data_IF_781934257978
#
_entry.id   IF_781934257978
#
_cell.length_a   1.000
_cell.length_b   1.000
_cell.length_c   1.000
_cell.angle_alpha   90.00
_cell.angle_beta   90.00
_cell.angle_gamma   90.00
#
_symmetry.space_group_name_H-M   'P 1'
#
loop_
_entity.id
_entity.type
_entity.pdbx_description
1 polymer ?
#
# COMPACT_ATOMS: atom_id res chain seq x y z
N UNK A 1 12.31 -17.88 5.65
CA UNK A 1 12.17 -18.87 4.20
C UNK A 1 13.21 -17.75 3.31
N UNK A 2 13.30 -17.54 2.32
CA UNK A 2 14.00 -16.55 1.35
C UNK A 2 12.83 -15.65 0.78
N UNK A 3 13.13 -14.38 1.04
CA UNK A 3 12.06 -13.32 0.06
C UNK A 3 12.25 -13.24 -1.25
N UNK A 4 12.49 -13.69 -1.87
CA UNK A 4 12.77 -14.30 -3.11
C UNK A 4 12.32 -14.98 -4.00
N UNK A 5 11.65 -16.18 -2.96
CA UNK A 5 11.13 -17.79 -2.97
C UNK A 5 9.90 -17.54 -4.23
N UNK A 6 8.98 -16.22 -3.99
CA UNK A 6 7.73 -16.24 -5.20
C UNK A 6 8.19 -15.21 -6.17
N UNK A 7 9.59 -14.65 -6.33
CA UNK A 7 9.07 -13.40 -7.32
C UNK A 7 9.17 -13.61 -8.46
N UNK A 8 9.34 -14.71 -9.64
CA UNK A 8 8.57 -15.54 -10.54
C UNK A 8 7.59 -15.96 -10.88
N UNK A 9 6.75 -15.57 -9.73
CA UNK A 9 4.85 -16.39 -9.62
C UNK A 9 4.59 -14.71 -9.91
N UNK A 10 3.54 -14.91 -11.43
CA UNK A 10 3.01 -13.62 -11.78
C UNK A 10 1.29 -13.73 -11.59
N UNK A 11 0.75 -12.78 -11.43
CA UNK A 11 -0.84 -11.91 -11.21
C UNK A 11 -1.13 -11.22 -12.30
N UNK A 12 -2.10 -10.91 -12.67
CA UNK A 12 -2.95 -9.85 -13.69
C UNK A 12 -3.19 -8.80 -11.82
N UNK A 13 -2.91 -7.60 -12.08
CA UNK A 13 -2.98 -6.30 -11.23
C UNK A 13 -4.18 -6.23 -11.77
N UNK A 14 -5.36 -6.04 -10.85
CA UNK A 14 -6.46 -4.90 -10.78
C UNK A 14 -6.22 -3.44 -10.98
N UNK A 15 -5.22 -2.72 -10.00
CA UNK A 15 -4.61 -1.64 -10.57
C UNK A 15 -3.92 -1.10 -11.24
N UNK A 16 -3.04 -1.57 -12.44
CA UNK A 16 -2.33 -1.47 -13.38
C UNK A 16 -2.87 -1.87 -14.46
N UNK A 17 -4.17 -2.89 -14.46
CA UNK A 17 -4.50 -3.89 -15.49
C UNK A 17 -3.38 -4.45 -16.36
N UNK A 18 -2.51 -5.17 -15.97
CA UNK A 18 -1.41 -5.71 -16.76
C UNK A 18 -0.87 -6.88 -15.75
N UNK A 19 -0.37 -7.81 -16.23
CA UNK A 19 0.92 -8.95 -15.60
C UNK A 19 1.74 -8.36 -14.78
N UNK A 20 2.32 -8.34 -13.45
CA UNK A 20 3.22 -7.93 -12.31
C UNK A 20 3.52 -9.73 -11.91
N UNK A 21 4.35 -9.13 -11.10
CA UNK A 21 5.71 -10.12 -10.77
C UNK A 21 5.41 -9.92 -9.13
N UNK A 22 5.34 -11.24 -8.56
CA UNK A 22 5.28 -10.88 -6.66
C UNK A 22 6.35 -10.19 -6.68
N UNK A 23 7.51 -9.81 -7.00
CA UNK A 23 8.83 -8.88 -7.03
C UNK A 23 8.26 -7.37 -6.74
N UNK A 24 7.84 -7.14 -7.81
CA UNK A 24 6.62 -5.71 -8.15
C UNK A 24 6.03 -5.38 -7.04
N UNK A 25 5.24 -6.45 -6.25
CA UNK A 25 4.06 -6.69 -5.59
C UNK A 25 4.72 -6.37 -4.42
N UNK A 26 6.09 -7.05 -3.48
CA UNK A 26 6.83 -6.55 -2.23
C UNK A 26 7.61 -5.26 -2.00
N UNK A 27 8.12 -4.59 -3.57
CA UNK A 27 8.77 -3.96 -3.18
C UNK A 27 8.57 -2.37 -3.98
N UNK A 28 6.88 -2.26 -4.51
CA UNK A 28 6.61 -1.12 -5.16
C UNK A 28 6.82 0.50 -4.07
N UNK A 29 6.93 0.24 -2.96
CA UNK A 29 7.19 1.45 -2.04
C UNK A 29 8.09 1.85 -1.19
N UNK A 30 9.34 1.99 -2.07
CA UNK A 30 10.42 1.87 -0.78
C UNK A 30 10.84 0.36 0.14
N UNK A 31 10.67 -0.47 -1.20
CA UNK A 31 11.08 -2.04 -0.43
C UNK A 31 9.70 -2.29 0.24
N UNK A 32 9.07 -1.54 0.59
CA UNK A 32 7.86 -2.08 1.16
C UNK A 32 6.00 -2.63 0.41
N UNK A 33 5.75 -3.61 0.70
CA UNK A 33 4.72 -4.34 -0.09
C UNK A 33 3.42 -3.64 -0.32
N UNK A 34 2.90 -4.08 -1.64
CA UNK A 34 1.45 -2.93 -1.88
C UNK A 34 -0.05 -3.68 -0.98
N UNK A 35 0.05 -2.72 -0.56
CA UNK A 35 -1.59 -3.03 -0.06
C UNK A 35 -2.39 -3.80 -0.08
N UNK A 36 -2.75 -4.11 -1.67
CA UNK A 36 -3.33 -5.24 -1.79
C UNK A 36 -2.63 -6.80 -2.10
N UNK A 37 -1.80 -6.83 -1.24
CA UNK A 37 -0.57 -7.89 -1.56
C UNK A 37 -1.38 -9.22 -1.23
N UNK A 38 -1.70 -9.35 0.59
CA UNK A 38 -2.28 -10.25 1.12
C UNK A 38 -3.42 -10.39 -0.11
N UNK A 39 -4.23 -9.33 -0.01
CA UNK A 39 -5.66 -9.98 -1.06
C UNK A 39 -5.45 -10.78 -1.97
N UNK A 40 -4.76 -10.18 -3.18
CA UNK A 40 -4.50 -10.61 -4.44
C UNK A 40 -3.43 -11.84 -3.93
N UNK A 41 -2.44 -12.10 -3.45
CA UNK A 41 -1.73 -13.09 -3.12
C UNK A 41 -2.39 -14.88 -2.03
N UNK A 42 -3.19 -14.25 -1.57
CA UNK A 42 -3.67 -15.64 -0.63
C UNK A 42 -4.38 -16.76 -1.37
N UNK A 43 -4.44 -16.55 -2.89
CA UNK A 43 -5.31 -17.62 -3.34
C UNK A 43 -4.32 -18.58 -3.77
N UNK A 44 -2.82 -18.18 -4.14
CA UNK A 44 -1.84 -18.69 -4.80
C UNK A 44 -0.48 -19.37 -3.71
N UNK A 45 -0.97 -18.91 -2.66
CA UNK A 45 0.21 -19.44 -1.35
C UNK A 45 -0.45 -18.66 -0.23
N UNK A 46 0.27 -18.97 0.80
CA UNK A 46 0.39 -18.30 2.41
C UNK A 46 1.18 -17.09 2.83
N UNK A 47 0.69 -16.21 2.02
CA UNK A 47 1.05 -14.61 1.99
C UNK A 47 1.01 -14.62 3.12
N UNK A 48 0.23 -14.47 4.26
CA UNK A 48 0.10 -14.06 5.87
C UNK A 48 1.62 -14.56 6.16
N UNK A 49 1.57 -16.11 6.10
CA UNK A 49 2.65 -16.21 7.02
C UNK A 49 4.43 -15.40 6.41
N UNK A 50 4.28 -15.24 4.91
CA UNK A 50 5.25 -14.98 4.06
C UNK A 50 5.41 -13.81 4.45
N UNK A 51 4.55 -12.70 5.01
CA UNK A 51 4.73 -11.44 4.76
C UNK A 51 5.50 -11.28 6.98
N UNK A 52 4.52 -12.15 7.69
CA UNK A 52 5.09 -12.04 9.12
C UNK A 52 6.77 -12.90 9.22
N UNK A 53 7.38 -13.67 8.21
CA UNK A 53 8.63 -13.56 8.28
C UNK A 53 9.11 -12.67 7.57
N UNK A 54 8.41 -12.13 6.85
CA UNK A 54 9.61 -10.80 6.21
C UNK A 54 9.75 -9.73 6.40
N UNK A 55 8.11 -8.91 6.95
CA UNK A 55 7.82 -7.61 7.40
C UNK A 55 7.46 -7.64 8.86
N UNK A 56 8.23 -6.29 9.12
CA UNK A 56 8.24 -5.63 10.21
C UNK A 56 6.24 -5.89 10.48
N UNK A 57 6.01 -6.02 11.99
CA UNK A 57 4.37 -5.55 11.87
C UNK A 57 4.05 -4.07 11.98
N UNK A 58 5.09 -3.52 11.90
CA UNK A 58 4.91 -1.63 11.45
C UNK A 58 4.49 -1.73 10.22
N UNK A 59 5.49 -2.45 9.42
CA UNK A 59 5.65 -2.49 7.52
C UNK A 59 3.86 -2.97 7.13
N UNK A 60 3.41 -3.92 7.94
CA UNK A 60 2.38 -4.75 7.16
C UNK A 60 0.84 -3.58 7.88
N UNK A 61 1.00 -3.04 9.01
CA UNK A 61 -0.29 -2.35 9.95
C UNK A 61 -0.16 -1.17 8.82
N UNK A 62 0.96 -0.68 8.38
CA UNK A 62 0.90 0.67 7.23
C UNK A 62 0.33 0.06 5.79
N UNK A 63 0.05 -0.81 5.59
CA UNK A 63 -0.11 -1.20 3.98
C UNK A 63 -2.04 -1.89 4.46
N UNK A 64 -1.76 -2.12 5.64
CA UNK A 64 -3.14 -2.36 5.90
C UNK A 64 -4.48 -0.81 6.65
N UNK A 65 -4.37 0.17 6.97
CA UNK A 65 -4.13 0.74 7.24
C UNK A 65 -5.54 1.80 6.17
N UNK A 66 -6.46 1.95 5.81
CA UNK A 66 -6.60 2.83 4.93
C UNK A 66 -6.32 4.43 4.55
N UNK A 67 -6.16 4.86 3.41
CA UNK A 67 -5.27 6.16 2.81
C UNK A 67 -6.47 7.44 3.70
N UNK A 68 -5.92 8.37 5.40
CA UNK A 68 -6.67 9.03 5.28
C UNK A 68 -7.61 9.64 4.45
N UNK A 69 -8.92 10.20 4.48
CA UNK A 69 -9.50 10.38 3.54
C UNK A 69 -9.35 12.00 3.18
N UNK A 70 -8.91 12.30 2.33
CA UNK A 70 -8.78 13.88 1.98
C UNK A 70 -9.42 14.61 2.17
N UNK A 71 -10.33 14.69 3.11
CA UNK A 71 -11.79 15.47 3.27
C UNK A 71 -10.89 16.70 3.85
N UNK A 72 -9.55 16.44 5.10
CA UNK A 72 -9.06 17.44 6.08
C UNK A 72 -8.64 18.14 5.07
N UNK A 73 -8.09 18.28 3.55
CA UNK A 73 -6.86 18.95 3.16
C UNK A 73 -7.84 19.90 2.78
N UNK A 74 -9.34 20.23 2.39
CA UNK A 74 -10.04 21.05 1.74
C UNK A 74 -10.50 21.92 2.82
N UNK A 75 -10.90 21.47 3.61
CA UNK A 75 -11.51 22.42 5.06
C UNK A 75 -10.22 23.43 5.79
N UNK A 76 -9.32 23.05 6.03
CA UNK A 76 -8.15 23.25 5.98
C UNK A 76 -7.73 24.80 5.38
N UNK A 77 -7.64 24.14 3.99
CA UNK A 77 -7.43 25.52 2.60
C UNK A 77 -8.88 26.09 2.57
N UNK A 78 -9.50 25.95 3.07
CA UNK A 78 -10.76 27.29 3.01
C UNK A 78 -11.00 28.40 4.58
N UNK A 79 -10.32 27.28 5.60
CA UNK A 79 -10.00 27.97 6.90
C UNK A 79 -8.60 28.97 6.54
N UNK A 80 -8.11 28.88 5.93
CA UNK A 80 -6.68 30.11 5.57
C UNK A 80 -7.49 30.59 5.05
N UNK A 81 -8.03 30.59 3.66
CA UNK A 81 -8.51 31.40 2.60
C UNK A 81 -9.63 32.74 3.66
N UNK A 82 -10.53 32.25 4.64
CA UNK A 82 -11.31 32.77 5.71
C UNK A 82 -10.56 33.69 5.95
N UNK A 83 -9.33 33.24 6.88
CA UNK A 83 -8.39 34.27 7.79
C UNK A 83 -7.83 35.74 6.96
N UNK A 84 -7.28 35.22 5.70
CA UNK A 84 -6.87 36.11 4.75
C UNK A 84 -8.22 37.31 4.51
N UNK A 85 -8.90 37.63 4.75
CA UNK A 85 -10.18 38.06 4.16
C UNK A 85 -10.44 38.83 5.34
N UNK A 86 -10.19 38.42 6.74
CA UNK A 86 -10.99 39.55 7.54
C UNK A 86 -9.67 40.37 8.27
N UNK A 87 -8.31 40.02 7.65
CA UNK A 87 -6.89 41.05 8.30
C UNK A 87 -7.37 42.63 7.27
N UNK A 88 -7.74 42.73 6.32
CA UNK A 88 -8.07 43.75 5.18
C UNK A 88 -9.69 44.74 5.88
#
# INVERSE_FOLDING_TARGET
MLIEQYDDKTIRCPRIGGEVNFKFCRSENNMSPCRWIAGCWQRRFDINEFLTEHFSREEIDQISVPPKPKLESLVEMMEQAKKRIKEE
#
